data_IF_487761263437
#
_entry.id   IF_487761263437
#
_cell.length_a   1.000
_cell.length_b   1.000
_cell.length_c   1.000
_cell.angle_alpha   90.00
_cell.angle_beta   90.00
_cell.angle_gamma   90.00
#
_symmetry.space_group_name_H-M   'P 1'
#
loop_
_entity.id
_entity.type
_entity.pdbx_description
1 polymer ?
#
# COMPACT_ATOMS: atom_id res chain seq x y z
N UNK A 1 -4.72 -15.37 5.10
CA UNK A 1 -4.34 -13.78 4.68
C UNK A 1 -3.02 -13.86 4.59
N UNK A 2 -2.29 -13.93 3.76
CA UNK A 2 -1.09 -13.49 4.13
C UNK A 2 -0.15 -12.67 4.38
N UNK A 3 0.38 -12.19 5.62
CA UNK A 3 0.64 -11.25 6.57
C UNK A 3 1.45 -9.66 5.62
N UNK A 4 0.71 -8.93 4.84
CA UNK A 4 1.23 -7.50 4.65
C UNK A 4 2.47 -7.26 5.46
N UNK A 5 3.74 -6.94 5.31
CA UNK A 5 4.14 -6.25 6.32
C UNK A 5 4.15 -4.32 6.81
N UNK A 6 4.61 -4.47 7.21
CA UNK A 6 3.84 -2.66 7.10
C UNK A 6 4.89 -1.87 6.05
N UNK A 7 5.99 -2.22 5.73
CA UNK A 7 6.42 -1.65 4.35
C UNK A 7 5.78 -2.11 3.38
N UNK A 8 4.84 -3.13 2.94
CA UNK A 8 3.98 -3.34 1.69
C UNK A 8 2.92 -2.25 1.98
N UNK A 9 2.37 -2.37 3.42
CA UNK A 9 1.11 -1.07 3.44
C UNK A 9 1.81 0.47 3.45
N UNK A 10 2.62 0.92 3.73
CA UNK A 10 3.41 2.29 3.00
C UNK A 10 3.62 2.05 1.88
N UNK A 11 4.24 1.09 0.90
CA UNK A 11 4.45 1.18 -0.74
C UNK A 11 2.97 0.72 -1.04
N UNK A 12 2.20 0.10 -0.48
CA UNK A 12 0.56 0.27 -1.68
C UNK A 12 -0.25 1.65 -1.17
N UNK A 13 -0.08 2.63 0.43
CA UNK A 13 -0.26 3.60 0.19
C UNK A 13 0.38 4.81 -0.26
N UNK A 14 1.34 4.51 -0.56
CA UNK A 14 2.05 5.84 -1.30
C UNK A 14 1.65 5.37 -2.63
N UNK A 15 2.28 4.68 -3.67
CA UNK A 15 1.61 4.56 -4.93
C UNK A 15 -0.05 4.01 -5.14
N UNK A 16 -0.53 3.92 -4.45
CA UNK A 16 -2.09 3.95 -5.26
C UNK A 16 -2.48 5.43 -5.28
N UNK A 17 -2.39 6.50 -5.12
CA UNK A 17 -2.34 7.73 -5.68
C UNK A 17 -1.21 8.33 -6.75
N UNK A 18 -0.35 7.42 -7.14
CA UNK A 18 0.72 7.87 -8.69
C UNK A 18 0.41 7.11 -9.54
N UNK A 19 -0.09 5.64 -9.42
CA UNK A 19 0.50 4.60 -10.27
C UNK A 19 -1.20 3.69 -10.21
N UNK A 20 -1.65 3.10 -11.30
CA UNK A 20 -2.79 2.02 -11.00
C UNK A 20 -2.74 1.07 -10.33
N UNK A 21 -3.64 0.28 -9.43
CA UNK A 21 -3.70 -0.75 -8.76
C UNK A 21 -2.75 -2.20 -9.24
N UNK A 22 -2.94 -1.85 -10.15
CA UNK A 22 -2.09 -3.41 -11.14
C UNK A 22 -1.15 -3.21 -11.64
N UNK A 23 -0.33 -1.86 -11.44
CA UNK A 23 0.89 -1.98 -11.43
C UNK A 23 1.93 -2.19 -9.82
N UNK A 24 0.76 -1.66 -8.91
CA UNK A 24 1.62 -1.90 -7.25
C UNK A 24 1.45 -3.48 -7.26
N UNK A 25 0.07 -4.00 -7.66
CA UNK A 25 0.29 -5.53 -7.74
C UNK A 25 1.39 -6.39 -8.15
N UNK A 26 1.96 -6.22 -9.39
CA UNK A 26 2.86 -6.15 -10.00
C UNK A 26 4.33 -6.53 -8.98
N UNK A 27 4.24 -5.07 -8.46
CA UNK A 27 5.64 -4.89 -7.76
C UNK A 27 5.87 -6.03 -6.89
N UNK A 28 4.78 -6.82 -6.47
CA UNK A 28 5.20 -7.51 -5.43
C UNK A 28 5.62 -9.43 -5.83
N UNK A 29 6.26 -10.28 -5.13
CA UNK A 29 6.87 -11.04 -5.73
C UNK A 29 5.85 -12.03 -5.72
N UNK A 30 4.76 -12.10 -4.79
CA UNK A 30 3.56 -12.98 -5.02
C UNK A 30 2.60 -12.15 -5.17
N UNK A 31 1.98 -13.09 -6.11
CA UNK A 31 0.57 -12.30 -7.06
C UNK A 31 -0.30 -11.67 -5.81
N UNK A 32 -0.70 -10.49 -5.53
CA UNK A 32 -1.74 -9.72 -4.57
C UNK A 32 -2.90 -9.26 -5.74
N UNK A 33 -3.85 -9.71 -5.58
CA UNK A 33 -4.58 -8.94 -6.29
C UNK A 33 -5.15 -7.83 -6.29
N UNK A 34 -5.55 -7.04 -7.32
CA UNK A 34 -5.99 -5.54 -6.88
C UNK A 34 -6.78 -5.41 -6.61
N UNK A 35 -7.98 -6.59 -5.78
CA UNK A 35 -9.00 -6.31 -4.69
C UNK A 35 -8.74 -6.10 -3.37
N UNK A 36 -7.81 -7.21 -3.35
CA UNK A 36 -7.23 -7.63 -2.28
C UNK A 36 -6.71 -6.03 -1.68
N UNK A 37 -5.76 -5.34 -2.72
CA UNK A 37 -5.00 -3.81 -2.48
C UNK A 37 -5.88 -2.70 -2.23
N UNK A 38 -6.90 -2.86 -2.74
CA UNK A 38 -8.68 -2.21 -2.89
C UNK A 38 -8.82 -1.86 -1.93
N UNK A 39 -9.32 -3.65 -1.44
CA UNK A 39 -10.35 -3.43 -0.03
C UNK A 39 -8.96 -2.87 1.09
N UNK A 40 -7.88 -3.34 1.54
CA UNK A 40 -6.77 -2.84 2.30
C UNK A 40 -6.58 -1.13 2.08
N UNK A 41 -6.59 -0.62 0.97
CA UNK A 41 -6.71 0.98 0.82
C UNK A 41 -7.88 1.43 1.73
N UNK A 42 -9.09 0.63 1.32
CA UNK A 42 -10.15 1.21 1.91
C UNK A 42 -10.34 1.23 3.59
N UNK A 43 -9.97 0.05 3.97
CA UNK A 43 -9.56 -0.49 5.23
C UNK A 43 -8.78 0.64 6.55
N UNK A 44 -7.60 0.70 5.66
CA UNK A 44 -6.68 1.72 5.92
C UNK A 44 -7.20 3.44 6.45
N UNK A 45 -7.78 3.35 5.37
CA UNK A 45 -8.64 4.92 5.32
C UNK A 45 -9.67 4.96 6.47
N UNK A 46 -10.89 4.05 6.63
CA UNK A 46 -11.71 3.71 7.67
C UNK A 46 -11.06 3.53 9.25
N UNK A 47 -9.63 3.49 9.06
CA UNK A 47 -8.66 3.42 10.18
C UNK A 47 -8.05 4.47 10.27
N UNK A 48 -8.11 5.25 9.41
CA UNK A 48 -7.39 6.97 9.65
C UNK A 48 -5.23 6.74 9.51
N UNK A 49 -5.28 5.05 8.73
CA UNK A 49 -4.18 4.98 8.83
C UNK A 49 -3.25 5.11 7.64
N UNK A 50 -4.24 5.28 6.61
CA UNK A 50 -3.66 5.36 5.31
C UNK A 50 -2.52 6.96 5.47
N UNK A 51 -2.69 7.99 5.89
CA UNK A 51 -2.24 8.90 5.58
C UNK A 51 -0.63 8.73 6.42
N UNK A 52 -0.78 7.82 7.43
CA UNK A 52 0.76 7.71 8.39
C UNK A 52 1.72 6.77 7.65
N UNK A 53 0.73 5.56 6.84
CA UNK A 53 1.72 4.61 6.38
C UNK A 53 1.90 4.95 4.73
N UNK A 54 1.39 6.17 4.12
CA UNK A 54 1.68 7.13 2.96
C UNK A 54 2.75 7.64 3.70
N UNK A 55 2.45 8.97 5.02
CA UNK A 55 3.69 9.74 5.31
C UNK A 55 5.08 8.86 5.36
N UNK A 56 5.40 7.66 6.28
CA UNK A 56 6.04 6.52 6.33
C UNK A 56 7.06 6.36 5.23
N UNK A 57 6.53 6.09 3.98
CA UNK A 57 6.98 5.65 3.12
C UNK A 57 7.68 7.08 2.46
N UNK A 58 7.17 7.81 2.65
CA UNK A 58 7.77 9.38 2.05
C UNK A 58 9.14 10.08 2.60
N UNK A 59 9.12 9.68 4.30
CA UNK A 59 10.42 9.98 4.89
C UNK A 59 11.21 8.71 4.43
N UNK A 60 11.04 7.76 4.74
CA UNK A 60 11.88 6.56 4.15
C UNK A 60 12.59 6.89 2.51
N UNK A 61 12.07 7.41 1.86
CA UNK A 61 12.65 8.06 0.13
C UNK A 61 13.56 9.06 0.36
N UNK A 62 12.73 10.00 1.63
CA UNK A 62 13.73 11.23 1.54
C UNK A 62 14.96 10.82 2.68
N UNK A 63 15.04 9.92 3.54
CA UNK A 63 16.58 10.08 3.59
C UNK A 63 17.60 9.26 3.21
#
# INVERSE_FOLDING_TARGET
MQKLKEYDLAYICYYSERIKLAAIAAGFSQPVSTTVIHHMIQDLHDQELFDFYKSTYEEMLEG
#
